data_IF_085764675153
#
_entry.id   IF_085764675153
#
_cell.length_a   1.000
_cell.length_b   1.000
_cell.length_c   1.000
_cell.angle_alpha   90.00
_cell.angle_beta   90.00
_cell.angle_gamma   90.00
#
_symmetry.space_group_name_H-M   'P 1'
#
loop_
_entity.id
_entity.type
_entity.pdbx_description
1 polymer ?
#
# COMPACT_ATOMS: atom_id res chain seq x y z
N UNK A 1 1.18 1.34 11.98
CA UNK A 1 2.06 1.26 11.55
C UNK A 1 2.30 -0.46 10.70
N UNK A 2 2.69 -0.37 9.10
CA UNK A 2 3.13 -1.91 8.89
C UNK A 2 4.37 -2.68 9.32
N UNK A 3 4.32 -3.54 9.48
CA UNK A 3 5.02 -4.84 9.89
C UNK A 3 4.79 -5.91 8.82
N UNK A 4 6.14 -5.98 8.22
CA UNK A 4 6.25 -7.06 7.12
C UNK A 4 7.84 -7.96 6.66
N UNK A 5 7.46 -8.89 6.37
CA UNK A 5 8.68 -9.37 6.14
C UNK A 5 9.50 -8.80 4.45
N UNK A 6 10.33 -8.01 4.56
CA UNK A 6 10.93 -7.36 3.20
C UNK A 6 11.21 -8.33 2.62
N UNK A 7 11.44 -8.15 0.83
CA UNK A 7 11.55 -8.69 -0.35
C UNK A 7 10.20 -9.42 -0.41
N UNK A 8 10.03 -9.67 0.57
CA UNK A 8 8.30 -10.27 -0.11
C UNK A 8 7.32 -9.67 0.17
N UNK A 9 6.99 -8.71 1.41
CA UNK A 9 6.26 -7.45 0.86
C UNK A 9 6.56 -6.73 0.94
N UNK A 10 5.77 -5.38 0.22
CA UNK A 10 6.14 -3.88 0.25
C UNK A 10 4.60 -3.22 1.07
N UNK A 11 4.69 -2.17 0.86
CA UNK A 11 3.72 -1.07 1.27
C UNK A 11 4.11 0.01 0.13
N UNK A 12 3.30 0.11 -0.27
CA UNK A 12 2.56 1.02 -1.63
C UNK A 12 1.48 2.22 -1.49
N UNK A 13 1.76 3.56 -1.71
CA UNK A 13 0.79 4.36 -1.14
C UNK A 13 0.35 4.76 -2.55
N UNK A 14 -1.06 4.90 -2.84
CA UNK A 14 -2.04 4.92 -3.61
C UNK A 14 -3.07 5.57 -3.70
N UNK A 15 -4.02 5.98 -4.77
CA UNK A 15 -5.09 6.53 -4.93
C UNK A 15 -6.11 5.48 -4.88
N UNK A 16 -7.26 5.79 -5.15
CA UNK A 16 -8.00 4.99 -5.27
C UNK A 16 -8.23 4.33 -6.20
N UNK A 17 -8.23 4.88 -7.83
CA UNK A 17 -8.07 3.77 -9.10
C UNK A 17 -7.27 3.13 -8.85
N UNK A 18 -5.87 2.76 -8.30
CA UNK A 18 -4.79 2.30 -8.39
C UNK A 18 -4.99 1.10 -7.33
N UNK A 19 -5.63 1.46 -6.60
CA UNK A 19 -6.67 0.57 -5.54
C UNK A 19 -6.75 -0.73 -5.83
N UNK A 20 -8.24 0.32 -6.30
CA UNK A 20 -9.19 -0.72 -7.00
C UNK A 20 -8.38 -1.75 -7.89
N UNK A 21 -7.99 -1.15 -9.03
CA UNK A 21 -7.53 -1.58 -9.90
C UNK A 21 -6.04 -3.17 -9.44
N UNK A 22 -5.88 -2.97 -8.45
CA UNK A 22 -4.53 -3.86 -7.29
C UNK A 22 -3.21 -3.41 -8.76
N UNK A 23 -3.27 -2.07 -9.57
CA UNK A 23 -1.34 -2.00 -10.19
C UNK A 23 -1.06 -0.65 -9.51
N UNK A 24 0.45 -0.86 -9.33
CA UNK A 24 1.55 -0.02 -9.10
C UNK A 24 2.12 0.26 -10.60
N UNK A 25 1.88 1.35 -11.20
CA UNK A 25 2.46 2.36 -11.85
C UNK A 25 3.96 3.45 -11.55
N UNK A 26 4.45 3.87 -11.95
CA UNK A 26 5.88 4.17 -12.31
C UNK A 26 5.35 5.60 -11.33
N UNK A 27 6.69 6.12 -10.47
CA UNK A 27 6.05 7.18 -9.89
C UNK A 27 5.53 7.27 -8.44
N UNK A 28 4.73 6.04 -8.05
CA UNK A 28 4.30 5.95 -6.90
C UNK A 28 5.71 5.28 -5.61
N UNK A 29 5.45 5.77 -4.77
CA UNK A 29 6.22 5.60 -3.00
C UNK A 29 6.35 4.46 -2.88
N UNK A 30 7.58 3.47 -2.98
CA UNK A 30 7.27 1.97 -2.45
C UNK A 30 8.35 2.19 -0.99
N UNK A 31 7.63 0.89 0.00
CA UNK A 31 8.51 0.73 1.08
C UNK A 31 8.70 -0.81 0.97
N UNK A 32 10.29 -0.87 1.28
CA UNK A 32 10.57 -2.42 1.33
C UNK A 32 10.88 -2.46 2.91
N UNK A 33 11.32 -1.92 4.15
CA UNK A 33 12.02 -2.21 5.28
C UNK A 33 11.94 -2.58 6.13
N UNK A 34 10.53 -3.52 5.70
CA UNK A 34 9.69 -4.41 6.79
C UNK A 34 9.06 -3.81 8.09
N UNK A 35 9.65 -2.29 8.14
CA UNK A 35 8.69 -1.95 8.91
C UNK A 35 8.28 -0.42 8.19
N UNK A 36 7.40 0.00 8.43
CA UNK A 36 6.68 1.17 7.72
C UNK A 36 6.14 2.19 8.56
N UNK A 37 6.44 2.98 9.02
CA UNK A 37 5.59 4.37 9.53
C UNK A 37 5.01 5.31 8.64
N UNK A 38 3.53 5.69 8.23
CA UNK A 38 2.97 6.05 7.65
C UNK A 38 2.29 6.89 8.52
N UNK A 39 2.31 8.16 8.24
CA UNK A 39 1.07 9.29 8.74
C UNK A 39 0.14 9.43 8.00
N UNK A 40 -0.91 9.57 8.60
CA UNK A 40 -2.40 9.51 7.49
C UNK A 40 -2.54 10.90 7.23
N UNK A 41 -3.02 11.01 6.26
CA UNK A 41 -3.68 12.09 5.39
C UNK A 41 -5.28 12.46 6.18
N UNK A 42 -5.12 13.55 7.05
CA UNK A 42 -7.04 13.43 6.33
C UNK A 42 -7.86 12.97 5.06
N UNK A 43 -9.05 12.49 5.17
CA UNK A 43 -9.97 11.60 4.51
C UNK A 43 -9.41 10.28 4.39
N UNK A 44 -9.96 9.83 2.58
CA UNK A 44 -9.29 8.30 2.81
C UNK A 44 -7.64 8.15 2.19
N UNK A 45 -7.32 7.28 2.50
CA UNK A 45 -5.82 6.71 2.48
C UNK A 45 -5.96 5.17 1.55
N UNK A 46 -5.02 5.13 0.91
CA UNK A 46 -5.37 3.66 0.22
C UNK A 46 -3.58 3.34 0.12
N UNK A 47 -3.38 2.16 0.87
CA UNK A 47 -2.20 1.19 0.37
C UNK A 47 -2.48 -0.18 -0.09
N UNK A 48 -1.48 -0.81 -0.71
CA UNK A 48 -1.34 -2.39 -0.99
C UNK A 48 -0.09 -2.52 -1.13
N UNK A 49 0.34 -3.71 -0.99
CA UNK A 49 1.06 -4.73 -1.43
C UNK A 49 1.15 -5.07 -3.46
N UNK A 50 2.50 -4.42 -3.59
CA UNK A 50 2.82 -4.56 -4.71
C UNK A 50 3.57 -5.94 -5.45
N UNK A 51 3.84 -6.58 -4.63
CA UNK A 51 4.30 -7.73 -5.12
C UNK A 51 3.20 -8.63 -5.95
N UNK A 52 3.81 -9.29 -7.03
CA UNK A 52 2.59 -9.79 -8.07
C UNK A 52 1.84 -10.77 -7.32
N UNK A 53 0.11 -10.62 -7.90
CA UNK A 53 -0.27 -11.49 -6.99
C UNK A 53 -0.88 -11.03 -5.85
N UNK A 54 -0.47 -10.39 -4.94
CA UNK A 54 -0.73 -10.14 -3.48
C UNK A 54 -1.86 -9.15 -3.30
N UNK A 55 -1.69 -8.41 -3.69
CA UNK A 55 -2.92 -7.30 -3.62
C UNK A 55 -4.48 -8.19 -4.43
N UNK A 56 -4.45 -8.77 -5.51
CA UNK A 56 -5.30 -9.31 -5.88
C UNK A 56 -6.00 -10.53 -5.00
N UNK A 57 -5.26 -11.16 -4.31
CA UNK A 57 -5.25 -11.83 -2.95
C UNK A 57 -5.65 -11.50 -1.74
N UNK A 58 -5.93 -9.99 -1.45
CA UNK A 58 -6.90 -9.08 -0.70
C UNK A 58 -5.28 -8.31 0.08
N UNK A 59 -4.04 -8.37 -0.03
CA UNK A 59 -3.27 -7.60 0.58
C UNK A 59 -3.34 -6.07 0.37
N UNK A 60 -4.19 -5.95 0.41
CA UNK A 60 -4.70 -4.02 0.55
C UNK A 60 -5.83 -3.51 1.15
N UNK A 61 -5.43 -2.40 1.89
CA UNK A 61 -6.20 -1.53 2.84
C UNK A 61 -6.56 0.02 2.25
N UNK A 62 -7.93 0.16 2.93
CA UNK A 62 -8.23 1.20 2.45
C UNK A 62 -8.61 1.90 4.42
N UNK A 63 -8.50 3.23 4.32
CA UNK A 63 -8.70 3.56 5.94
C UNK A 63 -8.94 4.98 6.10
N UNK A 64 -10.10 5.37 6.80
CA UNK A 64 -10.67 7.32 6.37
C UNK A 64 -10.04 7.69 8.49
N UNK A 65 -8.96 8.92 7.95
CA UNK A 65 -8.86 9.63 8.93
C UNK A 65 -9.33 11.31 9.03
N UNK A 66 -9.79 11.16 10.29
CA UNK A 66 -10.77 12.19 10.63
C UNK A 66 -10.46 13.50 11.06
#
# INVERSE_FOLDING_TARGET
>A
VFKYTPVIHNVVVVDESHYNKCSGLGGLKYYFSGSTNITLAKGANYFLCGTPGHCGFGMKIAVNAN
#
